data_IF_874119321398
#
_entry.id   IF_874119321398
#
_cell.length_a   1.000
_cell.length_b   1.000
_cell.length_c   1.000
_cell.angle_alpha   90.00
_cell.angle_beta   90.00
_cell.angle_gamma   90.00
#
_symmetry.space_group_name_H-M   'P 1'
#
loop_
_entity.id
_entity.type
_entity.pdbx_description
1 polymer ?
#
# COMPACT_ATOMS: atom_id res chain seq x y z
N UNK A 1 22.28 -66.40 -34.10
CA UNK A 1 21.12 -66.30 -34.66
C UNK A 1 20.20 -65.33 -33.40
N UNK A 2 19.98 -64.52 -34.39
CA UNK A 2 18.55 -63.39 -33.78
C UNK A 2 18.94 -61.84 -32.77
N UNK A 3 19.39 -61.13 -32.68
CA UNK A 3 18.39 -59.39 -32.78
C UNK A 3 17.11 -59.82 -32.01
N UNK A 4 17.10 -58.52 -31.13
CA UNK A 4 16.38 -57.62 -31.50
C UNK A 4 16.46 -56.41 -30.47
N UNK A 5 16.81 -55.35 -30.77
CA UNK A 5 16.53 -53.60 -30.93
C UNK A 5 15.96 -53.28 -29.54
N UNK A 6 16.70 -52.69 -28.74
CA UNK A 6 16.13 -52.03 -27.92
C UNK A 6 15.91 -50.19 -28.25
N UNK A 7 14.40 -50.05 -28.63
CA UNK A 7 14.04 -48.75 -28.92
C UNK A 7 13.97 -47.93 -27.51
N UNK A 8 14.65 -46.59 -27.27
CA UNK A 8 14.71 -45.53 -26.41
C UNK A 8 13.29 -44.66 -26.17
N UNK A 9 12.89 -44.64 -25.30
CA UNK A 9 11.26 -44.08 -25.04
C UNK A 9 11.47 -42.87 -24.64
N UNK A 10 10.70 -42.06 -25.56
CA UNK A 10 10.85 -39.97 -25.86
C UNK A 10 10.61 -39.99 -24.34
N UNK A 11 11.02 -39.09 -24.39
CA UNK A 11 10.96 -37.87 -22.63
C UNK A 11 9.81 -37.12 -23.72
N UNK A 12 8.74 -37.17 -22.98
CA UNK A 12 7.79 -35.98 -23.38
C UNK A 12 8.24 -34.45 -22.57
N UNK A 13 8.81 -33.73 -23.78
CA UNK A 13 8.62 -32.11 -23.04
C UNK A 13 7.77 -31.74 -22.69
N UNK A 14 7.86 -31.26 -20.90
CA UNK A 14 6.93 -30.32 -20.80
C UNK A 14 7.24 -28.59 -21.12
N UNK A 15 6.21 -28.58 -21.87
CA UNK A 15 5.78 -26.55 -22.23
C UNK A 15 5.36 -26.02 -21.10
N UNK A 16 6.45 -25.32 -20.89
CA UNK A 16 6.45 -23.80 -20.05
C UNK A 16 5.58 -23.15 -20.73
N UNK A 17 4.27 -22.61 -20.04
CA UNK A 17 3.42 -21.74 -20.85
C UNK A 17 4.01 -19.97 -21.42
N UNK A 18 4.31 -19.54 -22.23
CA UNK A 18 4.62 -18.25 -22.74
C UNK A 18 4.04 -17.67 -22.00
N UNK A 19 4.81 -16.73 -21.10
CA UNK A 19 4.08 -15.60 -20.60
C UNK A 19 4.15 -14.75 -22.09
N UNK A 20 2.96 -14.34 -22.39
CA UNK A 20 2.92 -12.88 -23.44
C UNK A 20 3.80 -11.55 -23.06
N UNK A 21 4.03 -11.33 -23.60
CA UNK A 21 4.91 -9.39 -22.80
C UNK A 21 3.68 -8.65 -22.89
N UNK A 22 2.85 -8.03 -21.37
CA UNK A 22 2.70 -7.01 -21.77
C UNK A 22 3.18 -5.60 -22.50
N UNK A 23 2.87 -5.78 -23.64
CA UNK A 23 3.00 -4.80 -24.13
C UNK A 23 3.09 -3.24 -23.87
N UNK A 24 3.72 -2.42 -22.87
CA UNK A 24 3.42 -1.16 -21.95
C UNK A 24 3.73 -0.20 -23.54
N UNK A 25 2.32 0.46 -23.93
CA UNK A 25 2.18 1.67 -25.02
C UNK A 25 2.50 2.83 -23.97
N UNK A 26 3.67 3.11 -24.53
CA UNK A 26 4.21 4.42 -24.20
C UNK A 26 3.36 6.25 -24.25
N UNK A 27 2.56 5.85 -23.48
CA UNK A 27 1.57 7.24 -24.10
C UNK A 27 2.18 8.36 -23.36
N UNK A 28 2.70 9.56 -24.35
CA UNK A 28 3.71 10.24 -24.40
C UNK A 28 2.70 11.55 -23.96
N UNK A 29 1.66 11.89 -23.31
CA UNK A 29 0.67 12.25 -22.67
C UNK A 29 1.42 12.72 -21.51
N UNK A 30 0.94 14.09 -20.12
CA UNK A 30 0.16 13.54 -19.26
C UNK A 30 -0.63 13.22 -18.49
N UNK A 31 -0.57 12.44 -17.84
CA UNK A 31 -1.84 11.43 -17.30
C UNK A 31 -3.27 12.72 -17.30
N UNK A 32 -4.82 12.14 -17.77
CA UNK A 32 -5.35 12.76 -17.45
C UNK A 32 -5.69 12.90 -15.50
N UNK A 33 -6.26 14.34 -15.89
CA UNK A 33 -6.73 14.51 -14.64
C UNK A 33 -7.83 13.93 -14.05
N UNK A 34 -7.48 13.14 -12.75
CA UNK A 34 -9.04 12.77 -11.68
C UNK A 34 -9.68 13.71 -10.94
N UNK A 35 -10.92 13.71 -10.66
CA UNK A 35 -11.97 14.05 -9.66
C UNK A 35 -12.00 13.50 -8.74
N UNK A 36 -11.72 12.09 -8.72
CA UNK A 36 -12.41 11.03 -7.61
C UNK A 36 -11.06 10.82 -6.85
N UNK A 37 -10.52 10.20 -7.76
CA UNK A 37 -8.63 9.55 -7.14
C UNK A 37 -7.23 10.24 -7.13
N UNK A 38 -6.94 10.40 -6.15
CA UNK A 38 -5.30 10.89 -6.04
C UNK A 38 -4.72 10.21 -5.45
N UNK A 39 -3.44 10.17 -5.99
CA UNK A 39 -2.15 9.61 -5.04
C UNK A 39 -1.42 10.77 -4.04
N UNK A 40 -1.30 10.00 -2.95
CA UNK A 40 -0.48 10.67 -1.47
C UNK A 40 0.21 10.01 -1.61
N UNK A 41 0.88 10.64 -0.65
CA UNK A 41 2.72 10.70 -0.27
C UNK A 41 3.23 10.73 0.82
N UNK A 42 2.67 10.74 1.89
CA UNK A 42 3.43 11.10 3.29
C UNK A 42 5.06 11.03 2.86
N UNK A 43 5.73 12.38 3.58
CA UNK A 43 6.91 12.46 3.71
C UNK A 43 7.47 13.15 4.82
N UNK A 44 8.54 12.20 5.14
CA UNK A 44 9.55 12.71 6.44
C UNK A 44 10.84 12.62 6.20
N UNK A 45 11.98 13.39 5.72
CA UNK A 45 13.33 13.57 5.69
C UNK A 45 13.66 12.87 4.63
N UNK A 46 13.35 12.61 3.49
CA UNK A 46 13.56 11.08 2.77
C UNK A 46 14.07 11.61 1.70
N UNK A 47 14.62 12.72 1.68
CA UNK A 47 15.92 13.03 1.29
C UNK A 47 15.94 13.57 -0.88
N UNK A 48 16.53 13.11 -1.33
CA UNK A 48 16.48 13.63 -2.72
C UNK A 48 15.42 12.22 -3.40
N UNK A 49 15.01 11.01 -3.05
CA UNK A 49 14.63 9.97 -3.67
C UNK A 49 12.92 10.42 -3.23
N UNK A 50 12.38 11.48 -3.00
CA UNK A 50 11.11 12.05 -2.70
C UNK A 50 11.08 12.74 -4.36
N UNK A 51 11.77 12.98 -4.94
CA UNK A 51 11.80 13.94 -6.28
C UNK A 51 11.37 12.90 -6.97
N UNK A 52 11.95 11.64 -7.04
CA UNK A 52 12.31 10.58 -8.02
C UNK A 52 11.01 9.84 -7.69
N UNK A 53 10.59 9.48 -6.58
CA UNK A 53 8.66 9.15 -6.37
C UNK A 53 8.14 9.57 -6.55
N UNK A 54 7.90 11.03 -6.50
CA UNK A 54 6.97 12.57 -6.94
C UNK A 54 6.70 12.29 -8.68
N UNK A 55 8.17 12.19 -9.38
CA UNK A 55 8.04 12.29 -10.92
C UNK A 55 7.52 10.59 -11.11
N UNK A 56 8.35 9.97 -10.68
CA UNK A 56 7.48 8.81 -11.21
C UNK A 56 6.25 8.59 -10.95
N UNK A 57 5.30 8.76 -10.03
CA UNK A 57 4.24 9.05 -9.46
C UNK A 57 3.15 10.08 -10.51
N UNK A 58 4.22 11.16 -10.74
CA UNK A 58 3.29 12.18 -11.38
C UNK A 58 3.14 11.82 -12.98
N UNK A 59 4.09 10.90 -13.31
CA UNK A 59 4.06 10.16 -14.72
C UNK A 59 2.98 9.36 -14.92
N UNK A 60 2.14 8.36 -14.24
CA UNK A 60 1.34 7.60 -13.95
C UNK A 60 0.06 7.99 -13.85
N UNK A 61 0.24 9.33 -12.62
CA UNK A 61 -1.50 9.50 -12.34
C UNK A 61 -1.19 11.38 -12.37
N UNK A 62 -2.80 11.91 -12.36
CA UNK A 62 -2.89 13.31 -11.86
C UNK A 62 -4.30 13.50 -11.05
N UNK A 63 -4.26 13.70 -10.27
CA UNK A 63 -3.45 14.54 -9.01
C UNK A 63 -2.72 13.65 -8.40
N UNK A 64 -1.21 13.94 -8.10
CA UNK A 64 -0.52 13.88 -6.70
C UNK A 64 -0.49 15.06 -5.27
N UNK A 65 -0.85 14.54 -4.81
CA UNK A 65 -0.47 15.03 -3.52
C UNK A 65 0.48 14.83 -2.89
N UNK A 66 1.48 15.91 -2.23
CA UNK A 66 2.84 15.49 -1.09
C UNK A 66 2.68 15.78 0.39
N UNK A 67 2.48 14.94 1.29
CA UNK A 67 2.20 15.60 2.84
C UNK A 67 3.78 15.82 3.35
N UNK A 68 4.01 16.51 3.47
CA UNK A 68 5.61 16.98 4.20
C UNK A 68 4.78 17.17 5.97
N UNK A 69 5.99 16.34 6.73
CA UNK A 69 5.31 15.77 8.06
C UNK A 69 6.36 16.39 8.79
N UNK A 70 6.40 17.69 8.49
CA UNK A 70 8.01 18.52 9.59
C UNK A 70 9.14 18.09 9.11
N UNK A 71 9.54 17.97 7.89
CA UNK A 71 10.91 17.16 7.17
C UNK A 71 12.02 18.79 7.59
N UNK A 72 12.82 18.49 8.04
CA UNK A 72 14.06 19.36 8.43
C UNK A 72 15.20 19.24 7.05
N UNK A 73 15.05 18.10 6.13
CA UNK A 73 16.23 18.08 5.41
C UNK A 73 15.87 19.24 4.12
N UNK A 74 15.79 19.99 4.00
CA UNK A 74 15.32 20.85 2.62
C UNK A 74 14.21 20.16 1.15
N UNK A 75 13.82 18.83 2.14
CA UNK A 75 13.06 18.34 0.93
C UNK A 75 11.59 18.85 0.72
N UNK A 76 11.40 19.68 1.76
CA UNK A 76 10.27 20.78 1.90
C UNK A 76 9.95 21.81 0.60
N UNK A 77 11.32 22.67 0.72
CA UNK A 77 11.34 23.41 -0.21
C UNK A 77 11.59 23.03 -1.35
N UNK A 78 12.03 21.71 -1.53
CA UNK A 78 12.58 21.16 -3.36
C UNK A 78 10.92 20.54 -3.87
N UNK A 79 10.37 20.35 -3.11
CA UNK A 79 8.88 19.94 -3.51
C UNK A 79 7.89 20.94 -3.90
N UNK A 80 8.30 21.88 -3.29
CA UNK A 80 7.42 23.25 -2.78
C UNK A 80 7.52 24.12 -4.55
N UNK A 81 8.79 23.99 -5.18
CA UNK A 81 9.74 24.80 -6.20
C UNK A 81 9.25 23.62 -7.69
N UNK A 82 9.06 22.42 -7.61
CA UNK A 82 8.33 21.44 -8.37
C UNK A 82 7.13 21.65 -8.18
N UNK A 83 6.28 22.37 -7.28
CA UNK A 83 4.72 22.01 -7.57
C UNK A 83 4.17 23.07 -8.12
N UNK A 84 5.05 24.75 -7.98
CA UNK A 84 4.94 25.82 -8.79
C UNK A 84 5.10 26.11 -10.06
N UNK A 85 5.95 24.29 -10.52
CA UNK A 85 6.18 24.21 -11.75
C UNK A 85 4.82 23.34 -12.61
N UNK A 86 4.23 22.32 -11.61
CA UNK A 86 3.37 21.37 -11.88
C UNK A 86 2.15 21.29 -11.21
N UNK A 87 1.06 21.92 -12.16
CA UNK A 87 -0.27 22.21 -11.55
C UNK A 87 -1.01 20.59 -10.71
N UNK A 88 -0.50 19.68 -11.41
CA UNK A 88 -1.09 18.60 -10.79
C UNK A 88 -0.23 17.79 -9.56
N UNK A 89 0.71 18.81 -9.02
CA UNK A 89 1.23 18.11 -7.82
C UNK A 89 0.86 18.86 -6.75
N UNK A 90 0.73 19.05 -5.66
CA UNK A 90 0.40 19.73 -4.56
C UNK A 90 0.91 19.13 -3.31
N UNK A 91 1.72 20.05 -2.40
CA UNK A 91 2.63 20.09 -1.46
C UNK A 91 1.55 20.85 0.10
N UNK A 92 1.32 19.64 0.60
CA UNK A 92 0.98 20.14 2.16
C UNK A 92 2.15 19.88 3.50
N UNK A 93 1.99 20.84 4.19
CA UNK A 93 2.91 21.03 5.05
C UNK A 93 2.39 20.64 6.83
N UNK A 94 3.12 19.80 6.89
CA UNK A 94 2.41 19.89 8.65
C UNK A 94 3.78 20.65 9.69
N UNK A 95 3.67 21.85 10.98
CA UNK A 95 4.19 22.07 11.08
C UNK A 95 5.49 21.50 11.77
N UNK A 96 5.37 20.14 12.36
CA UNK A 96 6.17 19.17 13.35
C UNK A 96 5.91 17.75 12.44
N UNK A 97 6.94 16.74 12.57
CA UNK A 97 6.60 15.46 12.88
C UNK A 97 5.57 14.77 13.97
N UNK A 98 4.48 14.58 12.57
CA UNK A 98 3.11 13.91 13.31
C UNK A 98 3.27 12.31 13.38
N UNK A 99 3.24 12.00 12.49
CA UNK A 99 3.57 10.28 11.55
C UNK A 99 3.20 10.27 10.69
N UNK A 100 3.68 8.88 9.88
CA UNK A 100 2.68 9.15 8.63
C UNK A 100 1.49 8.98 8.49
N UNK A 101 0.37 8.30 10.03
CA UNK A 101 -0.60 7.84 9.19
C UNK A 101 -0.98 9.47 9.94
N UNK A 102 -0.43 10.18 10.84
CA UNK A 102 -0.64 11.56 10.89
C UNK A 102 -1.03 12.56 9.47
N UNK A 103 -0.27 12.37 8.65
CA UNK A 103 0.49 12.81 7.37
C UNK A 103 -0.79 12.16 6.82
N UNK A 104 -1.07 10.79 6.64
CA UNK A 104 -1.99 10.91 6.03
C UNK A 104 -3.28 10.79 6.19
N UNK A 105 -4.09 11.23 7.22
CA UNK A 105 -5.24 11.43 8.00
C UNK A 105 -5.15 12.94 7.24
N UNK A 106 -4.51 14.05 7.53
CA UNK A 106 -4.12 15.46 7.44
C UNK A 106 -4.51 15.31 5.09
N UNK A 107 -3.58 14.77 4.74
CA UNK A 107 -3.94 14.70 3.24
C UNK A 107 -6.03 14.05 3.33
N UNK A 108 -5.67 13.38 3.64
CA UNK A 108 -7.13 12.39 3.10
C UNK A 108 -8.17 13.30 3.64
N UNK A 109 -8.68 14.02 4.93
CA UNK A 109 -9.52 15.31 5.21
C UNK A 109 -9.33 16.30 4.19
N UNK A 110 -8.65 16.48 3.51
CA UNK A 110 -8.38 17.71 2.47
C UNK A 110 -8.32 17.30 1.12
N UNK A 111 -8.88 16.17 0.76
CA UNK A 111 -9.21 15.16 0.08
C UNK A 111 -10.47 15.24 -0.20
N UNK A 112 -10.73 14.72 1.21
CA UNK A 112 -12.41 14.38 1.46
C UNK A 112 -13.09 16.02 1.14
N UNK A 113 -12.58 16.99 1.95
CA UNK A 113 -13.30 18.12 1.75
C UNK A 113 -13.68 19.09 0.42
N UNK A 114 -12.50 18.36 -0.40
CA UNK A 114 -12.32 18.75 -2.38
C UNK A 114 -13.06 17.97 -2.51
N UNK A 115 -13.65 16.91 -2.76
CA UNK A 115 -14.69 15.66 -2.74
C UNK A 115 -14.07 14.85 -4.00
N UNK A 116 -12.97 14.06 -3.52
CA UNK A 116 -11.92 13.25 -3.46
C UNK A 116 -13.00 12.11 -2.44
N UNK A 117 -12.81 11.15 -3.44
CA UNK A 117 -13.49 9.88 -2.71
C UNK A 117 -11.96 8.09 -2.58
N UNK A 118 -11.09 8.66 -2.88
CA UNK A 118 -9.93 7.90 -3.17
C UNK A 118 -8.73 8.37 -2.99
N UNK A 119 -8.05 7.79 -2.27
CA UNK A 119 -6.23 7.47 -2.48
C UNK A 119 -5.80 6.47 -2.39
N UNK A 120 -4.91 6.75 -3.22
CA UNK A 120 -3.83 5.94 -3.60
C UNK A 120 -2.49 6.31 -2.11
N UNK A 121 -2.16 5.37 -1.04
CA UNK A 121 -0.65 6.01 -0.35
C UNK A 121 0.33 5.34 -1.22
N UNK A 122 1.51 5.92 -1.13
CA UNK A 122 2.54 5.44 -1.86
C UNK A 122 3.87 6.18 -0.90
N UNK A 123 4.61 5.44 -0.30
CA UNK A 123 6.21 5.66 0.58
C UNK A 123 7.09 6.51 -0.54
N UNK A 124 7.52 7.77 0.29
CA UNK A 124 8.48 9.05 0.20
C UNK A 124 9.95 8.27 -0.26
N UNK A 125 9.86 6.48 -0.02
CA UNK A 125 11.38 6.00 -0.08
C UNK A 125 12.17 5.77 -1.13
N UNK A 126 11.37 5.90 -2.20
CA UNK A 126 11.46 5.03 -3.57
C UNK A 126 11.42 3.27 -4.05
N UNK A 127 10.69 2.90 -2.64
CA UNK A 127 10.54 1.51 -2.96
C UNK A 127 8.95 1.05 -3.33
N UNK A 128 8.38 1.68 -3.50
CA UNK A 128 7.17 1.47 -4.06
C UNK A 128 7.06 1.56 -5.44
N UNK A 129 6.69 0.86 -6.45
CA UNK A 129 6.09 0.93 -8.07
C UNK A 129 5.68 1.39 -8.15
N UNK A 130 5.77 3.08 -8.52
CA UNK A 130 4.94 4.00 -9.55
C UNK A 130 4.28 3.49 -10.84
N UNK A 131 4.71 2.25 -11.67
CA UNK A 131 3.88 1.76 -12.30
C UNK A 131 3.08 0.72 -12.65
N UNK A 132 2.64 0.86 -10.99
CA UNK A 132 1.61 -0.23 -10.59
C UNK A 132 0.15 0.54 -10.22
N UNK A 133 0.56 2.07 -10.46
CA UNK A 133 -0.60 3.00 -10.02
C UNK A 133 -1.80 3.28 -10.86
N UNK A 134 -1.46 2.69 -12.28
CA UNK A 134 -2.76 2.60 -12.82
C UNK A 134 -3.84 1.70 -12.98
N UNK A 135 -3.10 0.24 -12.52
CA UNK A 135 -3.89 -0.61 -12.26
C UNK A 135 -4.85 -0.49 -10.82
N UNK A 136 -3.80 -0.38 -9.54
CA UNK A 136 -4.48 -0.32 -8.28
C UNK A 136 -5.59 0.73 -8.37
N UNK A 137 -5.84 2.40 -9.24
CA UNK A 137 -6.83 2.65 -9.13
C UNK A 137 -7.97 2.22 -10.25
N UNK A 138 -7.70 2.02 -11.36
CA UNK A 138 -9.22 1.26 -12.04
C UNK A 138 -9.24 -0.40 -11.03
N UNK A 139 -8.73 -0.82 -10.58
CA UNK A 139 -9.61 -1.92 -9.24
C UNK A 139 -10.04 -1.01 -8.06
N UNK A 140 -9.79 -0.29 -8.01
CA UNK A 140 -10.91 0.72 -7.03
C UNK A 140 -11.76 1.48 -7.58
N UNK A 141 -11.67 2.08 -9.20
CA UNK A 141 -13.09 2.23 -9.93
C UNK A 141 -13.99 1.49 -10.21
N UNK A 142 -13.16 0.17 -10.48
CA UNK A 142 -14.66 -0.80 -10.32
C UNK A 142 -14.79 -1.44 -9.58
N UNK A 143 -14.11 -1.00 -8.43
CA UNK A 143 -14.88 -1.62 -6.79
C UNK A 143 -14.65 -0.75 -5.87
N UNK A 144 -15.33 0.61 -6.19
CA UNK A 144 -15.05 1.68 -5.43
C UNK A 144 -15.38 1.78 -2.87
N UNK A 145 -16.23 0.42 -2.87
CA UNK A 145 -16.46 -0.29 -1.85
C UNK A 145 -15.10 -0.55 -1.29
N UNK A 146 -14.00 -1.28 -2.27
CA UNK A 146 -13.40 -2.10 -1.79
C UNK A 146 -11.70 -1.30 -1.29
N UNK A 147 -11.09 -1.94 0.20
CA UNK A 147 -9.94 -1.57 0.17
C UNK A 147 -8.76 -2.02 -0.65
N UNK A 148 -8.05 -1.60 -1.97
CA UNK A 148 -6.80 -2.41 -2.56
C UNK A 148 -5.55 -1.97 -1.78
N UNK A 149 -5.18 -3.44 -1.73
CA UNK A 149 -4.32 -3.56 -1.33
C UNK A 149 -2.75 -4.30 -2.03
N UNK A 150 -1.89 -3.81 -1.63
CA UNK A 150 -0.46 -4.00 -2.70
C UNK A 150 0.29 -5.69 -1.53
N UNK A 151 0.24 -6.35 -2.50
CA UNK A 151 0.55 -7.96 -2.34
C UNK A 151 2.30 -7.76 -2.95
N UNK A 152 3.54 -7.55 -2.09
CA UNK A 152 4.48 -7.24 -2.22
C UNK A 152 5.61 -8.98 -2.61
N UNK A 153 6.16 -8.36 -3.73
CA UNK A 153 6.85 -9.50 -4.30
C UNK A 153 8.47 -8.96 -3.99
N UNK A 154 9.09 -9.89 -3.05
CA UNK A 154 10.05 -10.21 -2.83
C UNK A 154 10.51 -10.72 -4.10
N UNK A 155 12.46 -10.28 -3.93
CA UNK A 155 13.71 -10.63 -4.57
C UNK A 155 13.83 -11.84 -4.07
N UNK A 156 14.80 -12.55 -4.48
CA UNK A 156 15.83 -13.48 -4.07
C UNK A 156 16.93 -12.81 -2.45
N UNK A 157 17.05 -11.42 -2.83
CA UNK A 157 17.87 -10.88 -2.10
C UNK A 157 16.81 -9.98 -0.51
N UNK A 158 15.64 -10.56 -0.47
CA UNK A 158 15.31 -9.89 0.70
C UNK A 158 15.20 -10.32 2.31
N UNK A 159 15.96 -9.62 2.90
CA UNK A 159 15.86 -10.17 4.30
C UNK A 159 15.09 -11.02 5.43
N UNK A 160 15.38 -12.33 5.40
CA UNK A 160 14.79 -13.23 5.41
C UNK A 160 14.00 -13.08 6.95
N UNK A 161 14.63 -11.76 7.99
CA UNK A 161 13.93 -11.93 9.43
C UNK A 161 12.76 -10.88 8.74
N UNK A 162 13.02 -9.79 7.95
CA UNK A 162 11.74 -8.82 7.11
C UNK A 162 10.63 -9.81 7.23
N UNK A 163 10.83 -10.57 6.29
CA UNK A 163 9.69 -11.69 5.33
C UNK A 163 9.10 -12.27 6.52
N UNK A 164 9.81 -13.04 7.91
CA UNK A 164 8.94 -13.52 8.98
C UNK A 164 8.13 -12.69 9.68
N UNK A 165 8.94 -11.57 9.99
CA UNK A 165 7.95 -10.84 10.74
C UNK A 165 6.75 -10.20 10.39
N UNK A 166 6.74 -10.05 8.56
CA UNK A 166 5.81 -9.65 7.51
C UNK A 166 4.75 -10.66 8.15
N UNK A 167 5.12 -12.07 8.04
CA UNK A 167 4.49 -13.16 7.89
C UNK A 167 3.79 -13.10 9.29
N UNK A 168 4.47 -12.65 10.42
CA UNK A 168 3.66 -13.08 11.73
C UNK A 168 2.91 -11.96 11.77
N UNK A 169 2.73 -10.74 11.22
CA UNK A 169 1.72 -9.68 11.20
C UNK A 169 0.66 -9.52 10.27
N UNK A 170 1.27 -10.15 9.54
CA UNK A 170 -0.01 -10.89 8.21
C UNK A 170 -0.73 -11.69 9.19
N UNK A 171 -0.45 -12.81 9.46
CA UNK A 171 -1.30 -14.00 10.46
C UNK A 171 -2.16 -13.24 11.50
N UNK A 172 -1.38 -12.24 12.16
CA UNK A 172 -2.13 -11.69 13.44
C UNK A 172 -3.24 -10.52 12.45
N UNK A 173 -3.54 -10.15 11.77
CA UNK A 173 -3.91 -9.09 11.11
C UNK A 173 -5.38 -10.07 10.59
N UNK A 174 -5.04 -11.16 9.69
CA UNK A 174 -6.04 -11.96 9.43
C UNK A 174 -6.96 -12.87 10.25
N UNK A 175 -6.16 -12.96 11.72
CA UNK A 175 -7.02 -13.38 12.86
C UNK A 175 -7.92 -12.25 13.55
N UNK A 176 -7.58 -11.08 13.72
CA UNK A 176 -8.25 -10.44 14.18
C UNK A 176 -9.55 -9.57 13.39
N UNK A 177 -9.37 -9.62 11.68
CA UNK A 177 -10.30 -9.70 11.07
C UNK A 177 -11.38 -10.95 10.32
N UNK A 178 -10.84 -11.68 11.21
CA UNK A 178 -11.72 -13.69 11.56
C UNK A 178 -11.16 -13.97 9.65
N UNK A 179 -10.03 -13.74 9.18
CA UNK A 179 -9.56 -14.27 7.82
C UNK A 179 -10.44 -13.41 6.69
N UNK A 180 -10.41 -12.13 7.03
CA UNK A 180 -11.09 -11.57 5.56
C UNK A 180 -10.11 -11.18 4.23
N UNK A 181 -8.74 -12.14 4.37
CA UNK A 181 -7.95 -12.05 3.06
C UNK A 181 -6.60 -10.94 3.33
N UNK A 182 -6.51 -10.53 4.19
CA UNK A 182 -5.16 -9.40 3.98
C UNK A 182 -4.30 -10.19 3.43
N UNK A 183 -3.59 -10.06 2.94
CA UNK A 183 -2.24 -11.07 1.57
C UNK A 183 -1.20 -9.82 2.57
N UNK A 184 -1.04 -8.80 2.66
CA UNK A 184 0.27 -8.18 3.21
C UNK A 184 -0.57 -6.86 4.12
N UNK A 185 -0.28 -6.95 5.45
CA UNK A 185 -0.77 -5.68 6.62
C UNK A 185 0.24 -4.34 6.43
N UNK A 186 1.37 -4.84 6.44
CA UNK A 186 3.05 -3.64 6.25
C UNK A 186 2.95 -2.96 4.97
N UNK A 187 2.48 -3.30 3.92
CA UNK A 187 2.92 -3.14 2.70
C UNK A 187 1.83 -1.53 2.24
N UNK A 188 2.50 -0.63 2.12
CA UNK A 188 1.95 1.16 2.09
C UNK A 188 1.58 1.18 1.31
N UNK A 189 1.32 0.81 0.43
CA UNK A 189 1.05 0.90 -1.55
C UNK A 189 -0.48 0.40 -1.56
N UNK A 190 -1.44 1.22 -1.49
CA UNK A 190 -2.94 0.86 -1.31
C UNK A 190 -3.87 2.14 -1.32
N UNK A 191 -4.80 1.64 -1.81
CA UNK A 191 -6.58 2.25 -2.63
C UNK A 191 -6.90 2.64 -0.99
N UNK A 192 -7.68 3.57 -0.78
CA UNK A 192 -8.16 3.61 0.45
C UNK A 192 -9.42 4.16 -0.06
N UNK A 193 -10.65 4.13 0.43
CA UNK A 193 -11.93 4.55 -0.09
C UNK A 193 -11.66 5.77 1.44
N UNK A 194 -11.74 7.07 0.78
CA UNK A 194 -11.10 8.23 1.82
C UNK A 194 -12.26 8.15 2.75
N UNK A 195 -13.87 8.00 3.25
CA UNK A 195 -14.65 8.15 3.52
C UNK A 195 -14.85 7.66 4.66
N UNK A 196 -14.44 6.11 4.40
CA UNK A 196 -13.86 5.15 5.33
C UNK A 196 -12.69 5.23 6.41
N UNK A 197 -11.50 5.54 5.49
CA UNK A 197 -10.48 5.96 6.20
C UNK A 197 -10.82 6.76 7.28
N UNK A 198 -10.92 8.02 6.79
CA UNK A 198 -10.86 9.56 7.49
C UNK A 198 -12.00 8.61 8.99
N UNK A 199 -12.97 8.51 8.59
CA UNK A 199 -13.84 7.90 9.82
C UNK A 199 -13.38 6.89 11.00
N UNK A 200 -12.48 5.74 10.56
CA UNK A 200 -11.93 5.11 11.43
C UNK A 200 -10.76 5.31 12.07
N UNK A 201 -10.14 6.64 11.31
CA UNK A 201 -9.15 7.41 12.28
C UNK A 201 -9.35 8.45 12.96
N UNK A 202 -10.58 9.03 12.92
CA UNK A 202 -11.48 9.48 13.53
C UNK A 202 -11.58 9.32 15.29
N UNK A 203 -12.22 8.14 14.99
CA UNK A 203 -12.87 7.59 16.39
C UNK A 203 -11.23 7.06 17.38
N UNK A 204 -10.15 6.79 16.69
CA UNK A 204 -8.90 6.71 17.48
C UNK A 204 -7.82 7.35 17.94
N UNK A 205 -7.09 7.40 18.64
CA UNK A 205 -5.80 8.01 19.18
C UNK A 205 -4.90 7.68 18.56
N UNK A 206 -4.62 5.88 17.74
CA UNK A 206 -3.22 5.05 17.44
C UNK A 206 -3.70 5.41 15.91
N UNK A 207 -3.23 4.65 15.03
CA UNK A 207 -2.81 4.97 13.35
C UNK A 207 -1.69 6.08 13.40
N UNK A 208 -0.87 6.87 14.08
CA UNK A 208 -0.77 8.10 13.53
C UNK A 208 0.97 7.64 13.10
N UNK A 209 1.86 6.68 13.49
CA UNK A 209 2.91 6.19 12.93
C UNK A 209 3.29 5.15 12.27
N UNK A 210 3.99 4.24 12.12
CA UNK A 210 4.28 2.68 11.73
C UNK A 210 2.68 1.94 11.94
N UNK A 211 1.84 2.29 13.04
CA UNK A 211 1.40 1.38 13.37
C UNK A 211 -0.03 1.92 12.17
N UNK A 212 -0.16 2.59 11.50
CA UNK A 212 -1.09 3.11 10.60
C UNK A 212 -1.41 1.62 9.73
N UNK A 213 -0.65 1.59 9.02
CA UNK A 213 -0.79 0.31 7.58
C UNK A 213 -1.73 -0.89 8.13
N UNK A 214 -0.74 -1.46 9.42
CA UNK A 214 -1.80 -2.29 9.55
C UNK A 214 -2.92 -2.36 10.59
N UNK A 215 -3.07 -1.30 11.23
CA UNK A 215 -4.36 -0.87 11.76
C UNK A 215 -5.62 -0.40 10.96
N UNK A 216 -5.42 0.34 10.36
CA UNK A 216 -6.37 0.72 9.30
C UNK A 216 -6.42 -0.01 8.41
N UNK A 217 -6.06 -1.56 7.76
CA UNK A 217 -6.62 -2.12 7.36
C UNK A 217 -7.24 -3.50 7.98
N UNK A 218 -7.31 -3.75 9.14
CA UNK A 218 -7.60 -4.50 10.25
C UNK A 218 -9.13 -3.48 10.01
N UNK A 219 -9.25 -2.32 10.62
CA UNK A 219 -10.77 -1.89 10.96
C UNK A 219 -11.50 -1.65 10.12
N UNK A 220 -10.83 -0.90 8.82
CA UNK A 220 -11.26 -1.02 7.58
C UNK A 220 -12.11 -2.43 7.78
N UNK A 221 -12.08 -3.32 7.48
CA UNK A 221 -12.48 -4.73 7.58
C UNK A 221 -13.37 -5.06 8.35
N UNK A 222 -13.06 -4.30 10.14
CA UNK A 222 -14.28 -4.10 10.91
C UNK A 222 -15.43 -3.30 10.69
N UNK A 223 -14.91 -2.23 9.82
CA UNK A 223 -16.42 -1.70 8.97
C UNK A 223 -17.17 -2.35 7.60
N UNK A 224 -16.74 -3.26 7.24
CA UNK A 224 -16.73 -3.79 5.86
C UNK A 224 -16.31 -3.70 4.87
N UNK A 225 -15.55 -2.76 4.84
CA UNK A 225 -14.65 -2.74 3.41
C UNK A 225 -13.67 -3.95 2.84
N UNK A 226 -14.40 -4.78 2.06
CA UNK A 226 -13.77 -5.93 1.49
C UNK A 226 -11.99 -5.74 1.56
N UNK A 227 -10.86 -6.60 1.35
CA UNK A 227 -9.40 -6.48 1.02
C UNK A 227 -9.54 -7.20 -0.10
N UNK A 228 -9.15 -6.41 -1.31
CA UNK A 228 -8.61 -6.74 -2.44
C UNK A 228 -7.28 -6.60 -2.88
N UNK A 229 -6.39 -7.53 -2.80
CA UNK A 229 -5.15 -7.79 -2.92
C UNK A 229 -4.53 -7.41 -4.52
N UNK A 230 -3.38 -6.65 -4.94
CA UNK A 230 -2.67 -6.82 -6.03
C UNK A 230 -1.69 -6.82 -6.00
N UNK A 231 -0.56 -7.75 -7.08
CA UNK A 231 0.78 -7.87 -6.94
C UNK A 231 1.41 -6.68 -7.02
N UNK A 232 2.62 -6.07 -6.15
CA UNK A 232 3.16 -5.09 -6.66
C UNK A 232 4.44 -5.58 -6.68
N UNK A 233 5.63 -5.27 -7.34
CA UNK A 233 7.07 -5.72 -7.29
C UNK A 233 7.52 -4.47 -6.07
N UNK A 234 8.48 -4.86 -5.04
CA UNK A 234 8.78 -3.77 -4.26
C UNK A 234 10.63 -3.24 -4.78
N UNK A 235 11.16 -2.50 -4.94
CA UNK A 235 12.08 -2.28 -5.30
C UNK A 235 13.01 -2.21 -3.99
N UNK A 236 14.14 -2.92 -3.37
CA UNK A 236 15.17 -3.02 -2.19
C UNK A 236 16.39 -2.05 -2.72
N UNK A 237 16.06 -0.54 -2.29
CA UNK A 237 17.12 0.50 -2.34
C UNK A 237 18.43 -0.18 -1.47
N UNK A 238 19.32 -0.19 -2.31
CA UNK A 238 20.53 -0.81 -1.20
C UNK A 238 21.39 0.23 -0.27
N UNK A 239 21.95 0.72 0.60
CA UNK A 239 22.57 1.43 1.40
C UNK A 239 22.86 3.06 0.53
N UNK A 240 23.68 2.66 -0.41
CA UNK A 240 24.50 3.65 -1.46
C UNK A 240 23.52 3.83 -2.55
N UNK A 241 22.23 3.67 -2.42
CA UNK A 241 21.20 4.40 -3.30
C UNK A 241 20.18 5.53 -2.54
N UNK A 242 21.14 5.50 -0.75
CA UNK A 242 20.30 6.62 -0.58
C UNK A 242 18.40 5.88 0.61
N UNK A 243 18.71 4.45 0.42
CA UNK A 243 17.44 3.85 0.98
C UNK A 243 17.86 4.29 2.81
N UNK A 244 16.67 5.31 2.84
CA UNK A 244 16.81 6.07 4.54
C UNK A 244 15.50 5.10 4.99
N UNK A 245 15.79 4.17 5.99
CA UNK A 245 14.40 3.79 6.79
C UNK A 245 14.58 4.31 8.59
N UNK A 246 13.53 5.07 8.65
CA UNK A 246 12.94 5.49 9.46
C UNK A 246 12.86 4.03 10.94
N UNK A 247 12.39 3.20 10.74
CA UNK A 247 12.29 2.51 11.26
C UNK A 247 13.43 1.67 12.63
N UNK A 248 12.68 1.69 13.73
CA UNK A 248 13.73 1.79 15.11
C UNK A 248 13.10 0.24 15.80
N UNK A 249 13.63 -0.53 15.56
CA UNK A 249 13.35 -2.41 15.37
C UNK A 249 13.03 -2.66 17.32
N UNK A 250 13.80 -1.90 17.97
CA UNK A 250 13.13 -1.55 19.77
C UNK A 250 11.94 -1.07 19.99
N UNK A 251 11.52 -0.10 19.44
CA UNK A 251 10.40 0.71 19.78
C UNK A 251 9.23 0.55 18.90
N UNK A 252 9.59 0.20 17.47
CA UNK A 252 8.33 0.51 16.71
C UNK A 252 8.18 -1.60 17.27
N UNK A 253 8.78 -2.32 17.15
CA UNK A 253 8.16 -3.68 17.53
C UNK A 253 7.58 -3.55 18.65
N UNK A 254 7.57 -2.81 19.77
CA UNK A 254 6.91 -2.71 20.95
C UNK A 254 5.36 -1.99 20.58
N UNK A 255 5.15 -0.98 19.93
CA UNK A 255 3.95 -0.23 19.52
C UNK A 255 3.49 -1.29 18.78
N UNK A 256 3.93 -2.44 17.42
CA UNK A 256 3.45 -2.82 16.89
C UNK A 256 2.67 -3.99 17.59
N UNK A 257 3.66 -4.66 18.89
CA UNK A 257 3.02 -5.91 19.15
C UNK A 257 1.49 -5.11 20.50
N UNK A 258 1.98 -4.05 20.67
CA UNK A 258 0.80 -3.12 21.60
C UNK A 258 -0.76 -3.20 20.82
N UNK A 259 -0.44 -2.49 19.58
CA UNK A 259 -1.35 -3.11 18.45
C UNK A 259 -2.36 -3.43 17.96
N UNK A 260 -1.31 -5.14 18.18
CA UNK A 260 -2.30 -6.33 17.60
C UNK A 260 -2.74 -6.59 19.24
N UNK A 261 -2.15 -6.89 20.56
CA UNK A 261 -3.18 -6.52 21.45
C UNK A 261 -4.38 -6.26 21.85
N UNK A 262 -4.17 -4.96 21.34
CA UNK A 262 -5.54 -4.38 21.28
C UNK A 262 -6.30 -4.33 20.26
N UNK A 263 -5.75 -4.88 18.96
CA UNK A 263 -6.95 -5.07 17.48
C UNK A 263 -7.46 -6.58 18.27
N UNK A 264 -6.71 -7.31 18.99
CA UNK A 264 -7.20 -8.90 19.37
C UNK A 264 -8.45 -8.41 20.23
N UNK A 265 -8.15 -7.81 21.11
CA UNK A 265 -8.95 -7.44 22.33
C UNK A 265 -10.35 -6.50 22.00
N UNK A 266 -10.04 -5.70 20.41
CA UNK A 266 -11.28 -4.97 19.56
C UNK A 266 -12.33 -6.09 18.57
N UNK A 267 -11.03 -7.25 18.51
CA UNK A 267 -11.72 -8.18 17.71
C UNK A 267 -12.67 -8.99 18.31
N UNK A 268 -12.26 -9.52 19.41
CA UNK A 268 -12.63 -10.12 20.04
C UNK A 268 -14.49 -9.75 20.81
N UNK A 269 -14.41 -8.46 21.16
CA UNK A 269 -15.99 -7.32 21.12
C UNK A 269 -16.57 -7.42 19.80
N UNK A 270 -16.31 -7.76 19.15
CA UNK A 270 -16.65 -7.81 17.64
C UNK A 270 -17.50 -8.95 17.28
N UNK A 271 -16.81 -9.95 17.72
CA UNK A 271 -17.09 -11.78 17.58
C UNK A 271 -18.46 -11.53 16.77
N UNK A 272 -19.52 -11.85 17.36
CA UNK A 272 -20.73 -11.44 17.09
C UNK A 272 -20.62 -10.89 15.40
N UNK A 273 -20.60 -9.73 15.32
CA UNK A 273 -21.08 -8.81 14.12
C UNK A 273 -19.50 -9.09 13.46
N UNK A 274 -18.63 -9.80 13.31
CA UNK A 274 -17.99 -10.18 12.44
C UNK A 274 -18.58 -11.16 12.08
N UNK A 275 -18.61 -12.56 12.66
CA UNK A 275 -19.22 -13.72 12.39
C UNK A 275 -20.72 -13.35 11.65
N UNK A 276 -21.54 -12.78 12.05
CA UNK A 276 -22.33 -12.43 11.29
C UNK A 276 -22.30 -11.74 9.78
N UNK A 277 -21.25 -11.24 9.15
CA UNK A 277 -21.05 -10.40 8.50
C UNK A 277 -20.59 -12.00 7.02
N UNK A 278 -19.81 -12.22 7.90
CA UNK A 278 -19.09 -13.56 7.15
C UNK A 278 -19.84 -14.43 7.10
N UNK A 279 -21.19 -14.63 7.68
CA UNK A 279 -22.06 -15.85 6.81
C UNK A 279 -22.91 -15.31 6.23
N UNK A 280 -23.44 -13.94 6.42
CA UNK A 280 -24.23 -12.83 5.26
C UNK A 280 -23.64 -12.91 4.02
N UNK A 281 -21.99 -12.73 3.79
CA UNK A 281 -21.36 -12.70 2.56
C UNK A 281 -21.18 -14.35 1.95
N UNK A 282 -21.24 -15.52 2.86
CA UNK A 282 -21.05 -16.55 2.08
C UNK A 282 -22.26 -17.21 1.27
N UNK A 283 -23.66 -16.73 1.85
CA UNK A 283 -24.60 -17.04 1.09
C UNK A 283 -25.06 -16.01 -0.05
N UNK A 284 -24.27 -15.62 -0.07
CA UNK A 284 -24.50 -14.12 -1.64
C UNK A 284 -23.28 -14.82 -2.85
N UNK A 285 -22.38 -15.60 -2.20
CA UNK A 285 -21.57 -16.03 -3.37
C UNK A 285 -21.89 -17.82 -3.58
N UNK A 286 -23.30 -18.76 -2.90
CA UNK A 286 -23.90 -19.48 -3.62
C UNK A 286 -25.28 -18.69 -4.38
#
# INVERSE_FOLDING_TARGET
>A
MGRDADAPLSAAAHGEPAQAPVSATKATGQPSISSTHLVLIPSYNPGRLVLETVRGARAQWNPVWVVVDGSTDGSAETLADMAQQDPGLRVLRLPRNCGKGAAVLHGARIALAEGFTHALTMDSDGQHPPQCIGAFMAASMARPEALILGEPHFGADAPLLRVRGRRLSNWWANLETLWAGIHDSLFGFRVYPLAALVEVMRRGRWMRRFDFDPEAAVRLCWEGVTPLNLPAPVRYLRPDEGGVSHFHYGRDNVLLTWMHIRLVLGAAWRLPRLLHRRFATHHRRL
#
